data_IF_033682835985
#
_entry.id   IF_033682835985
#
_cell.length_a   1.000
_cell.length_b   1.000
_cell.length_c   1.000
_cell.angle_alpha   90.00
_cell.angle_beta   90.00
_cell.angle_gamma   90.00
#
_symmetry.space_group_name_H-M   'P 1'
#
loop_
_entity.id
_entity.type
_entity.pdbx_description
1 polymer ?
#
# COMPACT_ATOMS: atom_id res chain seq x y z
N UNK A 1 -10.24 0.59 16.53
CA UNK A 1 -9.88 -0.76 16.24
C UNK A 1 -9.64 -1.49 17.01
N UNK A 2 -10.57 -3.26 16.76
CA UNK A 2 -10.99 -4.01 17.91
C UNK A 2 -10.65 -5.31 16.91
N UNK A 3 -9.80 -5.99 17.41
CA UNK A 3 -9.36 -7.40 16.93
C UNK A 3 -9.67 -8.43 17.93
N UNK A 4 -9.48 -9.51 17.45
CA UNK A 4 -9.49 -10.91 18.23
C UNK A 4 -8.76 -11.08 19.45
N UNK A 5 -7.56 -9.95 19.72
CA UNK A 5 -6.49 -9.90 20.86
C UNK A 5 -6.41 -8.58 21.89
N UNK A 6 -6.69 -7.48 20.84
CA UNK A 6 -6.72 -5.66 21.17
C UNK A 6 -7.66 -5.05 20.83
N UNK A 7 -7.59 -4.00 22.09
CA UNK A 7 -8.52 -2.81 21.76
C UNK A 7 -7.60 -1.98 21.54
N UNK A 8 -7.64 -0.52 20.50
CA UNK A 8 -7.13 0.34 20.86
C UNK A 8 -7.46 1.47 19.65
N UNK A 9 -7.73 2.37 20.52
CA UNK A 9 -8.44 3.78 20.07
C UNK A 9 -7.89 4.47 18.69
N UNK A 10 -8.46 4.17 17.72
CA UNK A 10 -7.87 5.00 16.22
C UNK A 10 -7.78 6.43 16.48
N UNK A 11 -8.91 7.03 16.83
CA UNK A 11 -9.44 9.08 17.30
C UNK A 11 -10.14 8.50 18.93
N UNK A 12 -9.69 9.69 19.50
CA UNK A 12 -10.67 10.28 20.43
C UNK A 12 -11.03 11.52 20.60
N UNK A 13 -12.07 12.01 20.95
CA UNK A 13 -12.46 13.37 21.32
C UNK A 13 -13.14 13.05 23.10
N UNK A 14 -11.60 13.80 23.95
CA UNK A 14 -12.26 13.61 25.17
C UNK A 14 -12.54 14.73 25.70
N UNK A 15 -13.54 15.08 26.46
CA UNK A 15 -13.93 16.24 26.81
C UNK A 15 -14.47 15.88 28.02
N UNK A 16 -14.42 14.28 28.75
CA UNK A 16 -14.14 13.89 30.14
C UNK A 16 -12.88 13.81 31.00
N UNK A 17 -11.75 14.15 30.51
CA UNK A 17 -10.89 13.96 31.04
C UNK A 17 -10.72 12.43 31.55
N UNK A 18 -10.69 11.44 30.52
CA UNK A 18 -10.71 10.01 30.57
C UNK A 18 -9.47 9.27 30.02
N UNK A 19 -8.72 10.25 29.95
CA UNK A 19 -7.23 10.13 29.88
C UNK A 19 -7.04 9.44 28.81
N UNK A 20 -7.66 9.06 27.87
CA UNK A 20 -7.63 8.21 26.75
C UNK A 20 -7.04 8.98 25.23
N UNK A 21 -5.96 8.48 24.43
CA UNK A 21 -5.41 9.20 23.34
C UNK A 21 -5.61 8.21 22.29
N UNK A 22 -5.58 9.12 21.41
CA UNK A 22 -5.38 8.01 19.57
C UNK A 22 -4.15 7.10 19.60
N UNK A 23 -3.85 5.82 19.25
CA UNK A 23 -3.11 4.87 20.01
C UNK A 23 -3.30 4.04 21.51
N UNK A 24 -3.85 4.50 21.91
CA UNK A 24 -4.57 3.94 23.42
C UNK A 24 -4.94 2.69 23.51
N UNK A 25 -4.71 2.15 24.72
CA UNK A 25 -5.12 0.37 24.83
C UNK A 25 -6.14 0.53 25.81
N UNK A 26 -7.65 -0.80 25.84
CA UNK A 26 -7.92 -0.96 26.75
C UNK A 26 -7.79 -2.64 26.95
N UNK A 27 -7.77 -3.15 27.88
CA UNK A 27 -8.03 -4.39 28.05
C UNK A 27 -9.44 -4.85 27.32
N UNK A 28 -9.76 -5.94 26.33
CA UNK A 28 -10.60 -6.08 25.13
C UNK A 28 -11.67 -6.64 25.96
N UNK A 29 -11.73 -7.96 27.14
CA UNK A 29 -12.32 -8.55 27.74
C UNK A 29 -13.40 -7.15 28.49
N UNK A 30 -12.97 -5.97 28.99
CA UNK A 30 -13.53 -4.94 29.50
C UNK A 30 -14.61 -3.96 29.13
N UNK A 31 -14.48 -4.00 27.49
CA UNK A 31 -15.50 -3.18 26.87
C UNK A 31 -16.27 -3.84 25.95
N UNK A 32 -17.54 -2.88 26.02
CA UNK A 32 -18.89 -3.75 25.37
C UNK A 32 -18.49 -3.76 23.71
N UNK A 33 -17.32 -2.99 23.18
CA UNK A 33 -16.79 -2.91 22.06
C UNK A 33 -16.72 -4.72 21.11
N UNK A 34 -15.82 -4.96 22.61
CA UNK A 34 -15.51 -6.85 22.30
C UNK A 34 -16.50 -7.54 21.97
N UNK A 35 -17.92 -6.97 23.14
CA UNK A 35 -19.40 -8.26 22.69
C UNK A 35 -20.47 -7.74 21.73
N UNK A 36 -19.80 -6.26 21.14
CA UNK A 36 -20.44 -5.76 19.86
C UNK A 36 -19.84 -6.51 18.66
N UNK A 37 -18.32 -6.71 18.64
CA UNK A 37 -17.53 -7.77 17.52
C UNK A 37 -18.10 -8.90 17.21
N UNK A 38 -18.49 -9.87 18.25
CA UNK A 38 -19.46 -10.86 18.68
C UNK A 38 -21.08 -10.71 17.80
N UNK A 39 -21.95 -10.29 18.71
CA UNK A 39 -23.09 -9.97 18.50
C UNK A 39 -23.17 -9.16 16.89
N UNK A 40 -22.92 -8.29 16.23
CA UNK A 40 -22.85 -7.73 15.26
C UNK A 40 -24.24 -6.60 15.50
N UNK A 41 -24.35 -6.39 16.61
CA UNK A 41 -25.34 -5.13 16.85
C UNK A 41 -25.35 -4.08 17.91
N UNK A 42 -25.66 -2.54 17.66
CA UNK A 42 -25.19 -1.78 18.23
C UNK A 42 -25.63 -1.76 19.28
N UNK A 43 -25.15 -1.25 20.73
CA UNK A 43 -25.60 -0.82 21.68
C UNK A 43 -25.75 0.31 22.08
N UNK A 44 -26.96 0.76 22.59
CA UNK A 44 -27.73 1.91 23.01
C UNK A 44 -28.47 1.74 24.55
N UNK A 45 -27.72 2.58 25.29
CA UNK A 45 -27.56 2.96 26.82
C UNK A 45 -28.39 4.04 27.31
N UNK A 46 -29.63 4.28 27.35
CA UNK A 46 -30.10 5.50 27.60
C UNK A 46 -29.49 6.01 29.81
N UNK A 47 -30.14 4.91 30.21
CA UNK A 47 -29.38 4.71 31.90
C UNK A 47 -29.29 3.58 32.05
N UNK A 48 -27.69 3.49 32.36
CA UNK A 48 -27.33 2.52 32.83
C UNK A 48 -27.95 1.58 34.12
N UNK A 49 -28.08 2.53 35.06
CA UNK A 49 -28.65 1.67 36.14
C UNK A 49 -30.53 1.21 36.15
N UNK A 50 -31.41 1.72 34.81
CA UNK A 50 -32.33 0.97 34.36
C UNK A 50 -32.28 0.42 33.58
N UNK A 51 -31.05 0.16 32.86
CA UNK A 51 -30.73 -0.84 31.76
C UNK A 51 -31.11 -1.76 32.39
N UNK A 52 -31.61 -3.19 31.90
CA UNK A 52 -31.86 -4.30 32.06
C UNK A 52 -30.87 -5.11 31.79
N UNK A 53 -29.72 -5.15 30.79
CA UNK A 53 -28.85 -5.86 30.23
C UNK A 53 -27.33 -5.14 30.83
N UNK A 54 -27.34 -3.45 31.41
CA UNK A 54 -26.35 -3.12 31.70
C UNK A 54 -26.26 -2.43 32.79
N UNK A 55 -27.23 -2.50 33.84
CA UNK A 55 -27.21 -2.13 35.19
C UNK A 55 -26.49 -2.98 36.36
N UNK A 56 -26.15 -4.24 35.96
CA UNK A 56 -24.96 -5.51 36.34
C UNK A 56 -23.66 -5.24 36.08
N UNK A 57 -23.73 -4.73 34.58
CA UNK A 57 -22.51 -5.09 34.13
C UNK A 57 -20.75 -4.22 34.66
N UNK A 58 -19.60 -4.72 34.78
CA UNK A 58 -18.65 -4.51 35.08
C UNK A 58 -18.60 -2.66 34.35
N UNK A 59 -18.41 -2.83 32.78
CA UNK A 59 -17.96 -1.90 31.78
C UNK A 59 -18.02 -0.45 32.34
N UNK A 60 -19.75 -0.11 32.87
CA UNK A 60 -20.16 1.09 33.03
C UNK A 60 -18.96 1.40 34.25
N UNK A 61 -19.66 0.59 35.39
CA UNK A 61 -18.90 1.22 36.72
C UNK A 61 -17.37 1.23 35.91
N UNK A 62 -16.26 0.36 35.76
CA UNK A 62 -14.86 0.48 35.08
C UNK A 62 -15.03 1.90 34.94
N UNK A 63 -15.38 2.74 33.59
CA UNK A 63 -15.55 3.50 33.37
C UNK A 63 -16.45 4.56 33.23
N UNK A 64 -17.01 4.78 34.23
CA UNK A 64 -18.27 5.46 35.13
C UNK A 64 -19.11 6.55 34.31
N UNK A 65 -19.47 5.57 33.60
CA UNK A 65 -20.66 6.32 32.34
C UNK A 65 -21.90 5.90 32.87
N UNK A 66 -22.93 6.74 32.55
CA UNK A 66 -24.68 6.37 32.77
C UNK A 66 -25.51 6.48 31.31
N UNK A 67 -24.84 6.67 30.53
CA UNK A 67 -25.24 6.47 29.11
C UNK A 67 -24.08 6.25 28.05
N UNK A 68 -24.16 5.28 26.95
CA UNK A 68 -23.74 4.91 26.02
C UNK A 68 -24.20 4.80 24.80
N UNK A 69 -23.62 4.80 23.40
CA UNK A 69 -23.75 4.44 22.32
C UNK A 69 -22.65 4.16 21.56
N UNK A 70 -22.55 2.74 21.27
CA UNK A 70 -21.83 2.25 20.51
C UNK A 70 -22.11 1.22 18.87
N UNK A 71 -22.16 1.73 18.05
CA UNK A 71 -22.17 0.92 16.63
C UNK A 71 -21.29 0.17 16.03
N UNK A 72 -21.03 -0.79 15.52
CA UNK A 72 -19.98 -1.56 14.87
C UNK A 72 -19.73 -0.76 13.34
N UNK A 73 -18.42 -0.87 13.03
CA UNK A 73 -17.75 -0.68 11.60
C UNK A 73 -17.60 -1.75 10.89
N UNK A 74 -18.09 -1.95 9.91
CA UNK A 74 -17.66 -3.18 8.97
C UNK A 74 -17.49 -2.48 7.74
N UNK A 75 -16.73 -3.29 7.24
CA UNK A 75 -15.61 -2.64 5.91
C UNK A 75 -16.60 -3.40 4.86
N UNK A 76 -16.45 -2.56 3.47
CA UNK A 76 -17.37 -3.14 2.11
C UNK A 76 -17.08 -4.39 2.25
N UNK A 77 -16.19 -5.40 2.69
CA UNK A 77 -16.16 -7.11 2.45
C UNK A 77 -17.04 -7.58 3.55
N UNK A 78 -17.51 -6.78 4.61
CA UNK A 78 -18.24 -7.30 5.81
C UNK A 78 -16.88 -7.90 7.23
N UNK A 79 -15.83 -7.76 6.99
CA UNK A 79 -15.23 -7.73 8.08
C UNK A 79 -15.79 -6.92 9.12
N UNK A 80 -15.06 -6.98 10.35
CA UNK A 80 -15.28 -6.47 11.41
C UNK A 80 -14.19 -5.28 11.30
N UNK A 81 -14.13 -3.82 11.88
CA UNK A 81 -12.83 -2.91 11.93
C UNK A 81 -12.73 -2.71 13.52
N UNK A 82 -14.08 -2.54 14.05
CA UNK A 82 -14.04 -1.86 15.26
C UNK A 82 -15.51 -0.74 15.48
N UNK A 83 -15.49 -0.24 16.51
CA UNK A 83 -16.74 0.65 16.40
C UNK A 83 -16.50 2.09 16.61
N UNK A 84 -17.39 2.75 16.59
CA UNK A 84 -17.67 4.06 17.02
C UNK A 84 -18.56 4.12 18.01
N UNK A 85 -17.71 4.97 19.17
CA UNK A 85 -18.60 5.25 20.50
C UNK A 85 -18.76 6.56 20.90
N UNK A 86 -19.68 6.72 22.03
CA UNK A 86 -19.83 7.56 22.65
C UNK A 86 -20.45 7.40 24.13
N UNK A 87 -19.37 7.69 25.43
CA UNK A 87 -20.08 8.00 26.65
C UNK A 87 -20.37 9.06 27.22
N UNK A 88 -21.18 9.36 28.56
CA UNK A 88 -21.21 10.04 29.15
C UNK A 88 -21.54 9.94 30.66
N UNK A 89 -20.89 10.19 31.92
CA UNK A 89 -20.96 10.22 33.39
C UNK A 89 -22.80 10.26 33.39
N UNK A 90 -23.63 11.06 32.93
CA UNK A 90 -24.92 11.41 32.92
C UNK A 90 -25.92 10.18 32.12
N UNK A 91 -27.16 10.61 32.56
CA UNK A 91 -28.30 9.76 32.07
C UNK A 91 -28.66 10.68 30.61
N UNK A 92 -28.91 9.71 29.65
CA UNK A 92 -29.42 11.06 28.23
C UNK A 92 -30.18 9.75 27.67
N UNK A 93 -31.03 10.65 26.82
CA UNK A 93 -32.46 10.18 25.83
C UNK A 93 -31.94 9.72 24.99
N UNK A 94 -31.08 8.52 24.16
CA UNK A 94 -30.95 8.34 23.21
C UNK A 94 -31.72 7.60 22.05
N UNK A 95 -32.07 6.55 23.15
CA UNK A 95 -33.10 5.41 22.54
C UNK A 95 -34.23 6.42 21.68
N UNK A 96 -35.08 5.93 20.55
CA UNK A 96 -35.46 6.75 19.98
C UNK A 96 -35.49 8.12 19.00
N UNK A 97 -34.38 8.75 19.61
CA UNK A 97 -33.82 9.78 18.96
C UNK A 97 -33.39 9.59 17.59
N UNK A 98 -32.83 10.79 16.78
CA UNK A 98 -31.88 10.78 15.48
C UNK A 98 -30.25 10.13 15.94
N UNK A 99 -29.96 9.80 16.80
CA UNK A 99 -28.50 10.05 17.08
C UNK A 99 -27.97 8.26 16.60
N UNK A 100 -28.88 7.27 16.83
CA UNK A 100 -28.51 6.17 16.90
C UNK A 100 -28.28 6.15 14.74
N UNK A 101 -29.39 6.88 14.33
CA UNK A 101 -29.36 6.41 12.53
C UNK A 101 -28.06 7.23 12.34
N UNK A 102 -27.62 8.63 12.72
CA UNK A 102 -26.50 9.70 12.74
C UNK A 102 -25.01 8.55 12.73
N UNK A 103 -25.08 8.10 14.31
CA UNK A 103 -24.15 7.20 14.29
C UNK A 103 -23.46 6.00 13.32
N UNK A 104 -25.04 5.35 12.93
CA UNK A 104 -24.89 4.14 12.27
C UNK A 104 -24.00 5.19 10.57
N UNK A 105 -24.66 5.91 10.66
CA UNK A 105 -24.22 6.73 8.85
C UNK A 105 -22.97 7.09 9.26
N UNK A 106 -22.48 7.34 10.52
CA UNK A 106 -20.99 7.89 10.82
C UNK A 106 -19.88 6.53 10.50
N UNK A 107 -20.29 5.58 10.86
CA UNK A 107 -20.12 4.28 11.04
C UNK A 107 -19.86 3.75 9.85
N UNK A 108 -20.43 4.00 8.77
CA UNK A 108 -20.75 4.06 7.07
C UNK A 108 -19.28 4.71 6.61
N UNK A 109 -19.88 6.14 7.09
CA UNK A 109 -18.51 7.11 6.23
C UNK A 109 -17.09 6.54 6.90
N UNK A 110 -16.72 6.51 8.22
CA UNK A 110 -15.82 5.89 8.96
C UNK A 110 -15.23 4.28 8.17
N UNK A 111 -15.76 3.62 7.70
CA UNK A 111 -15.73 2.37 6.84
C UNK A 111 -15.17 3.15 5.61
N UNK A 112 -15.76 3.49 4.72
CA UNK A 112 -15.65 4.17 3.52
C UNK A 112 -13.66 4.80 3.54
N UNK A 113 -13.58 5.85 4.41
CA UNK A 113 -12.95 6.34 4.67
C UNK A 113 -11.50 5.53 4.95
N UNK A 114 -11.63 4.42 5.65
CA UNK A 114 -10.53 3.21 6.20
C UNK A 114 -10.43 2.96 4.81
N UNK A 115 -11.34 2.40 3.90
CA UNK A 115 -10.58 1.35 2.90
C UNK A 115 -10.34 2.39 1.82
N UNK A 116 -10.60 4.03 1.71
CA UNK A 116 -9.79 4.96 0.91
C UNK A 116 -8.62 5.24 1.12
N UNK A 117 -8.15 5.18 2.29
CA UNK A 117 -6.89 5.17 2.93
C UNK A 117 -5.83 4.35 2.86
N UNK A 118 -6.55 3.36 2.88
CA UNK A 118 -5.56 1.67 3.05
C UNK A 118 -5.57 1.33 1.26
N UNK A 119 -6.33 1.36 0.53
CA UNK A 119 -6.30 1.61 -0.94
C UNK A 119 -5.26 2.63 -1.83
N UNK A 120 -4.65 3.36 -0.74
CA UNK A 120 -4.48 4.77 -1.38
C UNK A 120 -2.83 4.87 -0.99
N UNK A 121 -2.78 3.77 0.51
CA UNK A 121 -1.26 3.57 1.13
C UNK A 121 -1.10 2.74 0.24
N UNK A 122 -1.85 1.15 -0.13
CA UNK A 122 -0.93 0.51 -0.61
C UNK A 122 -1.09 0.99 -2.64
N UNK A 123 -1.83 1.49 -3.35
CA UNK A 123 -1.38 1.87 -4.58
C UNK A 123 -0.03 2.74 -4.50
N UNK A 124 0.63 3.77 -3.65
CA UNK A 124 1.32 4.19 -3.60
C UNK A 124 2.61 3.23 -2.78
N UNK A 125 2.91 2.40 -2.33
CA UNK A 125 3.73 1.39 -1.87
C UNK A 125 4.25 0.84 -3.50
N UNK A 126 3.43 0.13 -3.95
CA UNK A 126 3.29 -0.28 -5.40
C UNK A 126 3.98 0.39 -6.42
N UNK A 127 3.64 1.82 -5.98
CA UNK A 127 4.06 3.06 -7.38
C UNK A 127 5.45 2.61 -7.12
N UNK A 128 5.68 2.86 -6.00
CA UNK A 128 7.41 3.05 -5.18
C UNK A 128 7.97 1.70 -5.81
N UNK A 129 7.71 0.70 -4.89
CA UNK A 129 8.28 -0.48 -5.80
C UNK A 129 8.16 -1.00 -7.48
N UNK A 130 7.55 -0.66 -7.88
CA UNK A 130 7.41 -0.62 -9.63
C UNK A 130 8.53 0.33 -9.90
N UNK A 131 8.89 1.85 -9.27
CA UNK A 131 9.50 2.87 -9.92
C UNK A 131 11.16 2.35 -9.47
N UNK A 132 11.41 1.82 -8.39
CA UNK A 132 13.00 1.16 -8.05
C UNK A 132 12.97 -0.21 -8.78
N UNK A 133 12.11 -0.73 -9.45
CA UNK A 133 13.06 -1.46 -10.39
C UNK A 133 12.51 -1.37 -11.73
N UNK A 134 11.79 -0.04 -12.01
CA UNK A 134 12.38 0.65 -13.38
C UNK A 134 13.59 1.25 -13.87
N UNK A 135 13.85 1.87 -12.36
CA UNK A 135 15.46 2.62 -12.30
C UNK A 135 16.86 1.62 -11.90
N UNK A 136 16.12 0.65 -11.61
CA UNK A 136 17.53 -0.85 -11.63
C UNK A 136 17.49 -1.40 -13.10
N UNK A 137 16.53 -1.15 -13.82
CA UNK A 137 16.56 -1.76 -15.22
C UNK A 137 16.77 -1.06 -16.02
N UNK A 138 16.61 0.36 -15.72
CA UNK A 138 17.82 1.63 -17.08
C UNK A 138 19.06 1.22 -16.62
N UNK A 139 19.51 1.11 -15.06
CA UNK A 139 21.09 1.27 -15.00
C UNK A 139 21.60 0.03 -15.25
N UNK A 140 21.16 -1.17 -15.15
CA UNK A 140 21.22 -2.22 -15.94
C UNK A 140 21.55 -2.66 -17.23
N UNK A 141 20.44 -1.73 -17.91
CA UNK A 141 20.45 -1.37 -19.25
C UNK A 141 21.73 -0.38 -19.76
N UNK A 142 22.00 0.34 -18.93
CA UNK A 142 23.22 1.53 -19.20
C UNK A 142 24.45 0.72 -19.38
N UNK A 143 24.36 0.07 -17.85
CA UNK A 143 26.16 -0.12 -17.69
C UNK A 143 26.29 -1.39 -18.62
N UNK A 144 25.17 -2.88 -19.11
CA UNK A 144 25.44 -4.09 -19.72
C UNK A 144 25.71 -3.17 -20.88
N UNK A 145 25.06 -2.19 -21.66
CA UNK A 145 25.59 -1.80 -22.89
C UNK A 145 26.63 -0.77 -22.84
N UNK A 146 27.15 -0.27 -21.80
CA UNK A 146 28.89 0.03 -22.06
C UNK A 146 29.61 -0.77 -22.16
N UNK A 147 29.54 -1.80 -20.68
CA UNK A 147 30.60 -3.07 -20.91
C UNK A 147 30.42 -3.81 -22.43
N UNK A 148 29.56 -4.29 -23.12
CA UNK A 148 29.12 -5.01 -23.83
C UNK A 148 30.05 -3.96 -25.38
N UNK A 149 30.11 -2.82 -25.51
CA UNK A 149 30.60 -2.52 -26.35
C UNK A 149 31.59 -2.10 -26.73
N UNK A 150 32.60 -2.24 -25.23
CA UNK A 150 33.67 -1.90 -24.88
C UNK A 150 34.65 -2.91 -25.71
N UNK A 151 34.42 -4.43 -25.31
CA UNK A 151 35.06 -5.49 -26.13
C UNK A 151 34.85 -5.10 -27.64
N UNK A 152 33.68 -4.82 -28.03
CA UNK A 152 33.14 -5.04 -29.75
C UNK A 152 34.28 -3.81 -30.29
N UNK A 153 33.96 -2.63 -29.56
CA UNK A 153 35.26 -1.80 -30.00
C UNK A 153 36.61 -2.08 -30.32
N UNK A 154 37.39 -2.59 -29.12
CA UNK A 154 38.44 -2.98 -28.73
C UNK A 154 38.71 -4.48 -30.08
N UNK A 155 38.08 -5.24 -30.32
CA UNK A 155 37.61 -6.04 -31.01
C UNK A 155 37.80 -5.52 -32.93
N UNK A 156 37.22 -4.87 -33.07
CA UNK A 156 36.68 -4.23 -34.28
C UNK A 156 38.08 -3.16 -34.69
N UNK A 157 38.37 -2.63 -33.61
CA UNK A 157 39.63 -1.59 -33.88
C UNK A 157 41.03 -2.34 -34.03
N UNK A 158 41.14 -3.82 -33.34
CA UNK A 158 42.48 -4.57 -33.48
C UNK A 158 42.22 -5.36 -35.04
N UNK A 159 40.99 -5.65 -35.38
CA UNK A 159 41.24 -5.99 -36.60
C UNK A 159 41.66 -5.43 -37.82
N UNK A 160 40.63 -4.34 -37.80
CA UNK A 160 40.69 -3.07 -38.65
C UNK A 160 42.27 -2.47 -38.70
N UNK A 161 42.67 -2.51 -37.48
CA UNK A 161 44.67 -2.55 -37.84
C UNK A 161 45.53 -3.25 -38.14
N UNK A 162 45.08 -4.78 -37.93
CA UNK A 162 45.64 -5.86 -38.78
C UNK A 162 45.43 -5.48 -40.31
N UNK A 163 44.51 -5.38 -40.95
CA UNK A 163 43.96 -4.52 -42.44
C UNK A 163 44.99 -4.23 -42.90
N UNK A 164 46.15 -3.05 -41.64
CA UNK A 164 46.63 -2.05 -42.50
C UNK A 164 48.39 -2.70 -42.63
N UNK A 165 48.17 -3.34 -42.22
CA UNK A 165 49.61 -5.05 -42.61
C UNK A 165 49.35 -5.57 -43.48
N UNK A 166 50.44 -5.90 -44.09
CA UNK A 166 50.62 -6.84 -45.17
C UNK A 166 50.32 -8.29 -44.88
N UNK A 167 49.49 -8.75 -45.17
CA UNK A 167 48.81 -10.42 -44.75
C UNK A 167 49.41 -11.00 -45.77
N UNK A 168 49.11 -12.48 -45.45
CA UNK A 168 48.80 -13.33 -46.81
C UNK A 168 47.04 -13.54 -46.71
N UNK A 169 46.40 -13.79 -48.27
CA UNK A 169 45.03 -14.00 -48.03
C UNK A 169 44.23 -14.74 -47.43
N UNK A 170 44.76 -15.70 -46.71
CA UNK A 170 44.41 -16.80 -45.57
C UNK A 170 43.89 -15.49 -44.31
N UNK A 171 44.85 -15.16 -43.83
CA UNK A 171 44.81 -14.30 -43.00
C UNK A 171 44.01 -12.94 -42.99
N UNK A 172 43.99 -12.40 -44.28
CA UNK A 172 43.51 -11.35 -44.73
C UNK A 172 41.92 -12.11 -44.46
N UNK A 173 41.42 -13.00 -45.21
CA UNK A 173 40.10 -13.63 -45.19
C UNK A 173 39.54 -14.15 -43.85
N UNK A 174 40.19 -14.42 -42.72
CA UNK A 174 40.14 -14.28 -41.04
C UNK A 174 40.12 -12.75 -40.60
N UNK A 175 40.23 -11.83 -40.78
CA UNK A 175 40.43 -10.11 -40.26
C UNK A 175 38.96 -10.01 -40.82
N UNK A 176 38.99 -9.97 -41.85
CA UNK A 176 37.75 -9.67 -42.45
C UNK A 176 36.27 -10.47 -42.07
N UNK A 177 36.57 -11.41 -41.52
CA UNK A 177 35.62 -12.45 -40.81
C UNK A 177 34.73 -11.74 -39.68
N UNK A 178 35.99 -11.62 -39.10
CA UNK A 178 36.35 -11.48 -37.15
C UNK A 178 35.78 -9.86 -37.51
N UNK A 179 36.11 -8.59 -38.60
CA UNK A 179 35.01 -8.19 -38.25
C UNK A 179 33.87 -7.88 -38.86
N UNK A 180 33.01 -8.01 -39.29
CA UNK A 180 31.79 -8.53 -39.73
C UNK A 180 31.30 -8.92 -38.81
N UNK A 181 31.81 -10.64 -38.11
CA UNK A 181 31.09 -10.74 -36.80
C UNK A 181 31.32 -9.85 -35.90
N UNK A 182 31.77 -8.90 -35.55
CA UNK A 182 32.28 -8.16 -34.81
C UNK A 182 31.30 -6.86 -34.94
N UNK A 183 31.11 -6.46 -36.02
CA UNK A 183 30.52 -5.45 -36.05
C UNK A 183 28.64 -5.80 -36.42
N UNK A 184 28.06 -7.12 -36.45
CA UNK A 184 26.77 -7.91 -36.06
C UNK A 184 26.58 -8.04 -34.74
N UNK A 185 27.69 -8.77 -34.11
CA UNK A 185 27.49 -8.41 -32.67
C UNK A 185 27.08 -7.04 -32.13
N UNK A 186 27.90 -6.00 -32.21
CA UNK A 186 27.66 -4.19 -32.28
C UNK A 186 26.18 -4.01 -32.54
N UNK A 187 25.55 -4.47 -33.70
CA UNK A 187 24.13 -4.02 -33.97
C UNK A 187 23.35 -4.66 -33.06
N UNK A 188 23.51 -6.26 -32.86
CA UNK A 188 22.54 -7.07 -31.95
C UNK A 188 22.64 -6.48 -30.67
N UNK A 189 23.90 -5.89 -30.06
CA UNK A 189 23.88 -5.63 -28.72
C UNK A 189 22.97 -4.23 -28.98
N UNK A 190 23.31 -3.21 -29.53
CA UNK A 190 21.97 -1.90 -29.55
C UNK A 190 20.91 -2.37 -29.99
N UNK A 191 20.56 -3.66 -31.07
CA UNK A 191 19.14 -3.58 -30.79
C UNK A 191 18.32 -4.24 -29.69
N UNK A 192 18.83 -4.91 -28.59
CA UNK A 192 18.75 -5.41 -27.57
C UNK A 192 18.77 -4.50 -26.51
N UNK A 193 19.24 -3.56 -26.58
CA UNK A 193 19.24 -2.42 -25.60
C UNK A 193 18.50 -1.07 -25.44
N UNK A 194 17.78 -1.07 -27.10
CA UNK A 194 16.65 -0.13 -27.62
C UNK A 194 15.90 -1.28 -27.10
N UNK A 195 15.95 -2.45 -27.44
CA UNK A 195 14.10 -3.31 -27.22
C UNK A 195 14.48 -3.02 -25.92
N UNK A 196 15.08 -2.91 -24.59
CA UNK A 196 14.81 -3.13 -23.50
C UNK A 196 14.74 -1.49 -22.87
N UNK A 197 15.01 -0.86 -23.40
CA UNK A 197 14.75 0.53 -22.96
C UNK A 197 13.31 0.92 -23.66
N UNK A 198 12.28 0.05 -23.88
CA UNK A 198 11.13 0.56 -24.56
C UNK A 198 11.47 1.28 -26.03
N UNK A 199 12.23 2.04 -26.72
CA UNK A 199 12.38 2.70 -27.74
C UNK A 199 11.64 2.26 -28.87
N UNK A 200 11.24 1.06 -28.81
CA UNK A 200 10.79 0.89 -30.53
C UNK A 200 9.76 1.60 -31.06
N UNK A 201 9.28 2.91 -30.79
CA UNK A 201 8.80 4.35 -31.25
C UNK A 201 9.29 5.47 -31.72
N UNK A 202 10.63 5.19 -32.35
CA UNK A 202 10.92 6.32 -33.48
C UNK A 202 10.72 5.78 -34.40
N UNK A 203 9.39 6.48 -34.54
CA UNK A 203 8.86 6.54 -36.31
C UNK A 203 9.30 6.62 -37.26
N UNK A 204 9.28 5.93 -38.46
CA UNK A 204 9.64 6.36 -39.54
C UNK A 204 9.84 7.66 -40.08
N UNK A 205 11.52 8.27 -40.33
CA UNK A 205 10.86 9.68 -40.55
C UNK A 205 10.90 9.70 -42.24
N UNK A 206 9.70 10.01 -42.65
CA UNK A 206 9.50 10.16 -43.66
C UNK A 206 10.10 11.66 -44.02
N UNK A 207 11.22 11.22 -44.01
CA UNK A 207 11.85 12.81 -45.04
C UNK A 207 11.23 12.81 -46.24
N UNK A 208 9.88 13.79 -46.68
CA UNK A 208 9.02 14.33 -47.53
C UNK A 208 10.09 15.32 -48.23
#
# INVERSE_FOLDING_TARGET
>A
RVTETTWTACAVLDTLDFGLKPGGELELSSTICHEIRSSHKAVVIDHVAEDPLFCAHDTPRLYRFQSYISVPIFLSDGSFFGTICALDPKPAKLTGTPIEAMMVSFARLLALQIEAEENLQQAREDLLAEREVAELREQFIAVLGHDLRNPLFAINASAELLLRRPLDEKAEQIVHHILTSGQRASQLVDDVLDFARGRMGHGIPLSI
#
